data_IF_644193851086
#
_entry.id   IF_644193851086
#
_cell.length_a   1.000
_cell.length_b   1.000
_cell.length_c   1.000
_cell.angle_alpha   90.00
_cell.angle_beta   90.00
_cell.angle_gamma   90.00
#
_symmetry.space_group_name_H-M   'P 1'
#
loop_
_entity.id
_entity.type
_entity.pdbx_description
1 polymer ?
#
# COMPACT_ATOMS: atom_id res chain seq x y z
N UNK A 1 -13.16 63.82 54.67
CA UNK A 1 -13.01 64.22 53.13
C UNK A 1 -11.56 63.56 52.91
N UNK A 2 -11.70 62.18 51.77
CA UNK A 2 -10.47 61.94 50.81
C UNK A 2 -9.61 61.46 51.63
N UNK A 3 -10.45 60.01 51.05
CA UNK A 3 -9.18 59.06 50.61
C UNK A 3 -7.88 58.56 49.96
N UNK A 4 -7.55 57.63 50.74
CA UNK A 4 -6.89 56.67 49.59
C UNK A 4 -6.56 54.93 50.23
N UNK A 5 -7.19 54.85 49.20
CA UNK A 5 -7.34 53.02 49.35
C UNK A 5 -5.26 52.34 48.75
N UNK A 6 -5.20 51.60 49.37
CA UNK A 6 -4.01 50.21 48.63
C UNK A 6 -4.65 48.81 48.97
N UNK A 7 -4.96 47.98 48.21
CA UNK A 7 -5.15 47.04 48.14
C UNK A 7 -4.08 45.96 47.90
N UNK A 8 -4.30 44.85 48.75
CA UNK A 8 -2.98 43.38 48.42
C UNK A 8 -3.90 42.37 48.66
N UNK A 9 -4.38 41.76 46.88
CA UNK A 9 -5.15 40.84 47.22
C UNK A 9 -3.84 39.75 46.45
N UNK A 10 -3.51 38.66 47.54
CA UNK A 10 -2.64 37.18 46.83
C UNK A 10 -3.25 36.35 45.94
N UNK A 11 -2.99 36.29 44.94
CA UNK A 11 -3.64 35.06 43.81
C UNK A 11 -2.81 34.36 43.69
N UNK A 12 -2.61 32.96 44.18
CA UNK A 12 -2.30 31.60 44.37
C UNK A 12 -2.49 31.24 42.93
N UNK A 13 -1.41 31.64 42.12
CA UNK A 13 -1.31 30.35 40.67
C UNK A 13 -1.02 29.26 40.94
N UNK A 14 -1.92 28.58 40.39
CA UNK A 14 -1.55 26.92 40.69
C UNK A 14 -0.55 26.78 39.53
N UNK A 15 0.60 26.13 39.96
CA UNK A 15 1.51 25.84 38.61
C UNK A 15 0.75 24.17 38.22
N UNK A 16 0.27 24.69 36.64
CA UNK A 16 -0.11 23.07 35.77
C UNK A 16 1.23 23.04 35.28
N UNK A 17 2.08 21.82 35.65
CA UNK A 17 3.32 21.07 35.31
C UNK A 17 2.51 20.45 33.34
N UNK A 18 3.26 21.52 32.54
CA UNK A 18 2.95 21.14 30.95
C UNK A 18 3.95 19.90 30.94
N UNK A 19 3.12 18.73 31.11
CA UNK A 19 4.44 17.51 30.73
C UNK A 19 4.28 17.69 29.23
N UNK A 20 5.24 18.59 28.74
CA UNK A 20 6.17 18.48 27.73
C UNK A 20 6.38 17.08 27.08
N UNK A 21 5.33 15.63 26.76
CA UNK A 21 5.58 14.61 25.75
C UNK A 21 6.31 15.29 24.69
N UNK A 22 7.68 15.24 24.59
CA UNK A 22 8.54 15.27 23.75
C UNK A 22 8.12 13.77 22.41
N UNK A 23 7.22 14.12 21.55
CA UNK A 23 6.94 13.41 20.54
C UNK A 23 8.49 13.19 19.79
N UNK A 24 8.86 12.34 19.90
CA UNK A 24 10.02 11.57 19.10
C UNK A 24 9.06 11.85 17.82
N UNK A 25 9.71 12.99 17.07
CA UNK A 25 9.61 13.07 15.29
C UNK A 25 9.35 11.85 14.61
N UNK A 26 8.44 11.57 14.14
CA UNK A 26 8.18 11.08 13.30
C UNK A 26 8.37 10.93 11.82
N UNK A 27 9.45 10.80 11.18
CA UNK A 27 10.48 10.91 10.26
C UNK A 27 10.15 10.38 9.16
N UNK A 28 8.61 9.75 8.61
CA UNK A 28 8.52 9.69 7.21
C UNK A 28 8.31 11.05 6.29
N UNK A 29 9.82 11.12 5.98
CA UNK A 29 10.07 12.43 5.10
C UNK A 29 9.04 12.50 3.99
N UNK A 30 8.16 12.72 3.55
CA UNK A 30 7.18 12.76 2.28
C UNK A 30 7.97 13.58 1.29
N UNK A 31 8.04 12.87 0.05
CA UNK A 31 8.98 13.60 -1.21
C UNK A 31 8.01 14.76 -1.63
N UNK A 32 8.53 15.76 -1.51
CA UNK A 32 8.10 16.65 -2.37
C UNK A 32 8.64 17.11 -4.08
N UNK A 33 7.59 17.07 -4.63
CA UNK A 33 8.23 16.69 -6.06
C UNK A 33 8.64 17.97 -6.33
N UNK A 34 10.44 17.68 -7.28
CA UNK A 34 11.37 18.47 -7.67
C UNK A 34 11.17 18.32 -9.19
N UNK A 35 10.92 19.31 -9.95
CA UNK A 35 10.69 18.58 -11.75
C UNK A 35 12.25 19.07 -12.16
N UNK A 36 13.09 18.04 -12.21
CA UNK A 36 13.89 18.71 -12.84
C UNK A 36 13.77 19.14 -14.32
N UNK A 37 14.82 19.82 -15.29
CA UNK A 37 14.78 20.94 -16.36
C UNK A 37 14.77 19.51 -17.21
N UNK A 38 14.17 19.60 -17.82
CA UNK A 38 14.12 18.36 -19.06
C UNK A 38 13.81 18.76 -20.51
N UNK A 39 14.07 18.41 -21.32
CA UNK A 39 13.92 18.34 -22.88
C UNK A 39 12.20 17.55 -22.70
N UNK A 40 11.14 18.98 -23.16
CA UNK A 40 9.66 19.07 -23.78
C UNK A 40 9.31 17.74 -24.43
N UNK A 41 8.73 16.41 -24.44
CA UNK A 41 7.98 15.85 -25.70
C UNK A 41 6.82 16.64 -25.86
N UNK A 42 6.83 17.42 -27.55
CA UNK A 42 6.07 17.98 -27.62
C UNK A 42 4.98 17.08 -28.68
N UNK A 43 5.23 15.89 -29.35
CA UNK A 43 4.19 14.76 -29.93
C UNK A 43 3.02 14.72 -29.08
N UNK A 44 1.88 14.66 -29.51
CA UNK A 44 0.75 13.91 -28.97
C UNK A 44 0.84 12.00 -28.50
N UNK A 45 1.72 11.38 -29.39
CA UNK A 45 2.34 10.22 -29.62
C UNK A 45 3.34 9.94 -29.07
N UNK A 46 3.57 8.72 -28.07
CA UNK A 46 5.09 8.94 -27.28
C UNK A 46 5.36 7.96 -28.37
N UNK A 47 7.26 8.32 -28.62
CA UNK A 47 7.91 7.19 -29.17
C UNK A 47 8.14 6.22 -28.40
N UNK A 48 9.10 4.97 -29.07
CA UNK A 48 9.28 3.92 -28.51
C UNK A 48 10.27 3.71 -27.83
N UNK A 49 11.10 4.89 -27.75
CA UNK A 49 12.46 4.95 -27.42
C UNK A 49 12.14 6.51 -26.50
N UNK A 50 12.12 6.73 -25.51
CA UNK A 50 11.56 7.92 -25.42
C UNK A 50 12.16 8.56 -23.90
N UNK A 51 12.50 9.80 -23.86
CA UNK A 51 13.55 10.28 -22.69
C UNK A 51 12.91 12.47 -22.97
N UNK A 52 12.25 12.99 -21.56
CA UNK A 52 12.29 13.76 -21.47
C UNK A 52 10.70 14.30 -21.05
N UNK A 53 10.08 15.04 -20.71
CA UNK A 53 8.97 15.47 -19.88
C UNK A 53 7.79 15.27 -20.77
N UNK A 54 6.86 14.94 -20.57
CA UNK A 54 5.11 14.49 -20.61
C UNK A 54 4.44 15.70 -19.57
N UNK A 55 4.48 16.68 -20.49
CA UNK A 55 4.06 17.74 -20.28
C UNK A 55 2.69 18.16 -19.10
N UNK A 56 2.61 19.09 -18.42
CA UNK A 56 1.78 19.33 -17.15
C UNK A 56 -0.23 19.64 -18.08
N UNK A 57 -1.01 19.12 -17.49
CA UNK A 57 -2.00 19.05 -18.34
C UNK A 57 -2.34 18.38 -19.50
N UNK A 58 -1.18 18.05 -20.24
CA UNK A 58 -1.27 17.48 -21.82
C UNK A 58 -1.36 15.59 -21.86
N UNK A 59 -2.40 14.84 -22.91
CA UNK A 59 -2.71 13.85 -23.03
C UNK A 59 -1.74 13.46 -24.52
N UNK A 60 -1.39 12.64 -23.99
CA UNK A 60 -0.19 11.59 -24.74
C UNK A 60 -0.88 10.20 -25.08
N UNK A 61 -0.68 10.04 -25.88
CA UNK A 61 -0.78 7.90 -26.49
C UNK A 61 0.29 7.08 -26.56
N UNK A 62 0.09 6.42 -26.60
CA UNK A 62 0.99 5.18 -26.11
C UNK A 62 0.78 4.22 -27.19
N UNK A 63 0.90 3.72 -28.62
CA UNK A 63 0.22 2.52 -28.84
C UNK A 63 1.34 1.41 -29.14
N UNK A 64 2.63 1.51 -28.75
CA UNK A 64 3.84 -0.16 -28.67
C UNK A 64 4.28 0.27 -27.44
N UNK A 65 5.41 -0.75 -26.88
CA UNK A 65 5.70 -0.85 -25.88
C UNK A 65 7.18 0.44 -25.93
N UNK A 66 7.44 1.41 -24.80
CA UNK A 66 8.13 2.65 -24.87
C UNK A 66 9.43 2.02 -23.75
N UNK A 67 10.29 2.42 -24.62
CA UNK A 67 11.63 1.78 -23.80
C UNK A 67 12.45 3.48 -23.23
N UNK A 68 12.89 3.19 -21.76
CA UNK A 68 13.44 4.91 -20.88
C UNK A 68 15.23 4.13 -20.98
N UNK A 69 16.06 4.17 -21.89
CA UNK A 69 17.25 3.76 -22.08
C UNK A 69 18.15 4.02 -20.63
N UNK A 70 18.80 2.88 -20.47
CA UNK A 70 20.11 3.40 -19.02
C UNK A 70 20.60 5.04 -19.48
N UNK A 71 20.75 5.69 -18.42
CA UNK A 71 21.34 7.12 -18.50
C UNK A 71 20.35 8.28 -19.29
N UNK A 72 19.27 7.86 -19.46
CA UNK A 72 17.92 8.97 -20.17
C UNK A 72 16.84 8.54 -18.25
N UNK A 73 15.68 9.80 -18.73
CA UNK A 73 14.89 9.86 -17.93
C UNK A 73 13.48 10.29 -18.22
N UNK A 74 12.86 9.73 -18.41
CA UNK A 74 11.38 10.06 -18.30
C UNK A 74 10.55 10.86 -17.09
N UNK A 75 10.22 11.80 -17.83
CA UNK A 75 9.87 12.87 -16.26
C UNK A 75 8.10 12.76 -17.20
N UNK A 76 7.19 12.77 -16.30
CA UNK A 76 5.50 13.09 -16.00
C UNK A 76 5.46 14.33 -14.89
N UNK A 77 4.95 15.22 -15.49
CA UNK A 77 4.72 16.49 -14.90
C UNK A 77 2.81 16.48 -14.51
N UNK A 78 2.46 17.15 -13.41
CA UNK A 78 0.83 17.40 -12.68
C UNK A 78 0.41 17.46 -13.84
N UNK A 79 -0.68 16.72 -14.07
CA UNK A 79 -1.87 16.74 -15.08
C UNK A 79 -1.73 15.77 -16.20
N UNK A 80 -0.78 15.16 -16.59
CA UNK A 80 -0.41 14.64 -17.59
C UNK A 80 -1.47 13.51 -17.32
N UNK A 81 -1.55 13.15 -19.04
CA UNK A 81 -2.70 11.92 -19.27
C UNK A 81 -2.37 10.76 -20.37
N UNK A 82 -1.89 9.85 -19.79
CA UNK A 82 -1.22 9.03 -20.43
C UNK A 82 -2.69 7.65 -20.95
N UNK A 83 -2.98 7.72 -22.24
CA UNK A 83 -3.49 6.74 -22.80
C UNK A 83 -2.89 5.16 -23.51
N UNK A 84 -3.06 4.49 -22.89
CA UNK A 84 -2.30 3.33 -23.62
C UNK A 84 -3.37 2.45 -24.08
N UNK A 85 -2.57 1.49 -25.86
CA UNK A 85 -3.29 0.95 -26.12
C UNK A 85 -2.56 -0.24 -27.13
N UNK A 86 -2.96 -1.26 -27.14
CA UNK A 86 -2.44 -2.36 -27.63
C UNK A 86 -1.37 -3.08 -26.65
N UNK A 87 -1.91 -3.03 -25.67
CA UNK A 87 -1.50 -4.22 -24.62
C UNK A 87 -0.10 -3.59 -24.44
N UNK A 88 0.07 -2.36 -24.76
CA UNK A 88 1.52 -1.54 -24.18
C UNK A 88 2.26 -1.95 -23.16
N UNK A 89 3.12 -1.69 -22.64
CA UNK A 89 4.09 -1.90 -21.72
C UNK A 89 5.15 -0.68 -21.59
N UNK A 90 5.62 -0.05 -20.45
CA UNK A 90 6.99 0.66 -20.09
C UNK A 90 7.73 0.04 -19.53
N UNK A 91 9.04 0.21 -20.39
CA UNK A 91 9.95 -0.66 -19.75
C UNK A 91 11.49 0.27 -19.51
N UNK A 92 11.50 0.20 -18.37
CA UNK A 92 12.46 1.26 -17.44
C UNK A 92 13.70 0.90 -17.25
N UNK A 93 14.63 1.44 -18.20
CA UNK A 93 15.85 1.11 -17.94
C UNK A 93 16.59 2.02 -17.32
N UNK A 94 16.34 3.33 -17.28
CA UNK A 94 17.22 4.78 -17.10
C UNK A 94 15.97 5.08 -16.03
N UNK A 95 15.55 6.47 -15.73
CA UNK A 95 15.00 7.39 -14.23
C UNK A 95 13.60 7.21 -14.78
N UNK A 96 12.89 6.90 -14.02
CA UNK A 96 11.39 7.35 -14.45
C UNK A 96 10.90 8.09 -13.52
N UNK A 97 9.97 9.16 -13.55
CA UNK A 97 9.70 9.90 -12.81
C UNK A 97 7.72 10.44 -12.83
N UNK A 98 7.21 10.40 -12.03
CA UNK A 98 6.03 10.50 -12.26
C UNK A 98 5.51 11.24 -11.01
N UNK A 99 5.54 12.81 -11.57
CA UNK A 99 5.55 13.73 -9.87
C UNK A 99 4.01 14.76 -10.33
N UNK A 100 3.00 14.34 -9.69
CA UNK A 100 1.66 14.64 -9.67
C UNK A 100 1.63 15.53 -8.74
N UNK A 101 0.45 16.47 -8.55
CA UNK A 101 0.08 16.82 -6.98
C UNK A 101 -1.07 16.38 -6.63
N UNK A 102 -1.91 16.53 -5.50
CA UNK A 102 -3.36 16.82 -5.20
C UNK A 102 -4.10 17.10 -5.96
N UNK A 103 -3.83 17.87 -6.52
CA UNK A 103 -5.16 18.75 -7.64
C UNK A 103 -4.83 18.53 -9.23
N UNK A 104 -3.93 17.91 -9.83
CA UNK A 104 -3.38 17.84 -10.88
C UNK A 104 -2.89 16.27 -10.94
N UNK A 105 -3.56 15.00 -10.45
CA UNK A 105 -2.87 14.13 -10.31
C UNK A 105 -2.52 13.39 -11.63
N UNK A 106 -1.61 12.84 -12.35
CA UNK A 106 -1.00 12.01 -13.11
C UNK A 106 -2.12 10.66 -13.62
N UNK A 107 -2.25 10.51 -14.78
CA UNK A 107 -3.28 9.35 -15.27
C UNK A 107 -2.01 8.43 -16.19
N UNK A 108 -2.20 6.77 -15.58
CA UNK A 108 -2.10 5.98 -16.80
C UNK A 108 -2.63 4.92 -16.83
N UNK A 109 -3.67 5.12 -18.19
CA UNK A 109 -4.98 3.80 -18.01
C UNK A 109 -4.92 3.52 -19.36
N UNK A 110 -5.87 2.67 -19.80
CA UNK A 110 -6.01 2.18 -21.47
C UNK A 110 -6.83 2.66 -22.13
N UNK A 111 -7.14 2.88 -23.44
CA UNK A 111 -7.81 3.66 -23.98
C UNK A 111 -9.66 2.83 -23.74
N UNK A 112 -9.43 1.81 -23.44
CA UNK A 112 -10.99 0.84 -23.18
C UNK A 112 -11.15 0.83 -21.63
N UNK A 113 -10.01 1.49 -21.02
CA UNK A 113 -10.69 1.93 -19.25
C UNK A 113 -11.24 0.25 -18.62
N UNK A 114 -10.17 -0.98 -19.35
CA UNK A 114 -10.84 -2.23 -18.61
C UNK A 114 -9.52 -3.34 -18.00
N UNK A 115 -9.31 -3.73 -17.07
CA UNK A 115 -8.65 -4.31 -16.34
C UNK A 115 -8.31 -5.34 -17.22
N UNK A 116 -6.59 -5.27 -17.51
CA UNK A 116 -5.87 -6.41 -17.94
C UNK A 116 -5.49 -5.87 -19.39
N UNK A 117 -5.49 -4.58 -19.62
CA UNK A 117 -5.80 -4.37 -21.23
C UNK A 117 -4.69 -3.48 -21.72
N UNK A 118 -3.81 -3.38 -20.64
CA UNK A 118 -2.15 -2.74 -20.86
C UNK A 118 -0.80 -3.10 -19.53
N UNK A 119 0.28 -2.97 -19.96
CA UNK A 119 1.40 -4.10 -19.27
C UNK A 119 1.45 -3.46 -18.09
N UNK A 120 1.38 -2.13 -17.81
CA UNK A 120 2.49 -1.62 -16.84
C UNK A 120 3.58 -1.30 -17.12
N UNK A 121 4.23 -0.88 -15.81
CA UNK A 121 5.81 -0.51 -15.71
C UNK A 121 6.83 -1.98 -15.19
N UNK A 122 7.71 -2.20 -16.39
CA UNK A 122 8.88 -3.26 -16.45
C UNK A 122 10.00 -2.51 -16.10
N UNK A 123 10.29 -2.40 -14.59
CA UNK A 123 11.78 -1.56 -14.75
C UNK A 123 12.81 -2.63 -13.70
N UNK A 124 12.82 -3.17 -14.25
CA UNK A 124 13.61 -4.36 -13.84
C UNK A 124 15.10 -4.22 -13.98
N UNK A 125 15.69 -3.03 -15.08
CA UNK A 125 17.03 -2.64 -15.28
C UNK A 125 16.87 -1.00 -14.52
N UNK A 126 15.98 -0.49 -14.05
CA UNK A 126 15.80 0.75 -13.83
C UNK A 126 16.84 1.52 -12.87
N UNK A 127 17.42 2.92 -12.86
CA UNK A 127 18.27 3.59 -11.74
C UNK A 127 17.54 4.23 -10.80
N UNK A 128 16.53 4.49 -11.04
CA UNK A 128 15.15 5.02 -9.90
C UNK A 128 13.74 5.08 -10.16
N UNK A 129 12.75 4.86 -9.56
CA UNK A 129 11.39 4.84 -9.78
C UNK A 129 10.91 5.99 -8.66
N UNK A 130 9.86 7.13 -8.86
CA UNK A 130 9.53 7.64 -8.12
C UNK A 130 7.65 8.49 -9.38
N UNK A 131 6.90 7.62 -8.05
CA UNK A 131 5.82 7.98 -8.53
C UNK A 131 4.74 8.56 -7.59
N UNK A 132 4.33 9.77 -7.48
CA UNK A 132 3.52 10.31 -6.89
C UNK A 132 2.06 11.12 -7.13
N UNK A 133 1.32 11.07 -6.42
CA UNK A 133 -0.27 11.81 -6.78
C UNK A 133 -0.22 11.21 -8.24
N UNK A 134 -0.17 9.57 -8.49
CA UNK A 134 -0.18 8.77 -9.64
C UNK A 134 -1.42 8.13 -9.87
N UNK A 135 -2.58 8.15 -10.68
CA UNK A 135 -3.49 6.95 -10.96
C UNK A 135 -2.72 6.09 -11.89
N UNK A 136 -2.86 4.86 -12.02
CA UNK A 136 -2.21 4.05 -12.37
C UNK A 136 -2.92 2.59 -12.70
N UNK A 137 -3.77 2.69 -13.47
CA UNK A 137 -5.25 1.39 -14.05
C UNK A 137 -5.34 0.66 -14.61
N UNK A 138 -6.03 -0.45 -14.63
CA UNK A 138 -6.25 -1.32 -15.62
C UNK A 138 -5.37 -2.37 -16.17
N UNK A 139 -4.29 -2.51 -15.27
CA UNK A 139 -2.77 -2.99 -15.99
C UNK A 139 -2.98 -4.91 -16.14
N UNK A 140 -2.34 -5.08 -16.01
CA UNK A 140 -1.59 -6.55 -16.13
C UNK A 140 -2.41 -7.49 -17.39
N UNK A 141 -2.57 -6.53 -18.41
CA UNK A 141 -2.67 -7.20 -19.76
C UNK A 141 -1.24 -8.44 -20.27
N UNK A 142 -1.74 -9.25 -21.52
CA UNK A 142 -0.96 -10.99 -21.12
C UNK A 142 0.34 -10.63 -21.80
N UNK A 143 1.72 -11.10 -21.39
CA UNK A 143 2.73 -11.28 -21.91
C UNK A 143 2.34 -12.01 -23.14
N UNK A 144 3.79 -12.81 -24.03
CA UNK A 144 4.06 -13.34 -25.24
C UNK A 144 3.46 -14.64 -25.03
N UNK A 145 3.30 -15.29 -23.51
CA UNK A 145 2.77 -16.68 -23.21
C UNK A 145 1.46 -16.60 -22.56
N UNK A 146 0.75 -15.67 -22.43
CA UNK A 146 -0.80 -15.60 -22.16
C UNK A 146 -1.27 -15.17 -21.07
N UNK A 147 0.29 -15.06 -20.04
CA UNK A 147 0.25 -14.50 -18.68
C UNK A 147 0.40 -13.34 -17.98
N UNK A 148 -0.57 -12.82 -17.01
CA UNK A 148 -0.95 -11.56 -16.98
C UNK A 148 0.51 -10.45 -16.59
N UNK A 149 0.72 -10.00 -16.71
CA UNK A 149 1.67 -8.78 -16.13
C UNK A 149 1.73 -8.52 -14.89
N UNK A 150 2.79 -8.06 -14.29
CA UNK A 150 2.48 -7.13 -12.99
C UNK A 150 2.35 -5.64 -12.96
N UNK A 151 1.65 -4.39 -12.04
CA UNK A 151 1.33 -3.26 -12.44
C UNK A 151 2.46 -2.54 -12.60
N UNK A 152 3.47 -2.68 -11.89
CA UNK A 152 4.82 -2.11 -11.44
C UNK A 152 5.92 -3.49 -10.75
N UNK A 153 7.05 -3.62 -11.46
CA UNK A 153 8.26 -4.64 -11.49
C UNK A 153 9.59 -3.94 -11.25
N UNK A 154 10.11 -3.95 -9.67
CA UNK A 154 11.24 -3.61 -9.61
C UNK A 154 12.14 -4.66 -9.07
N UNK A 155 13.40 -4.91 -9.78
CA UNK A 155 14.21 -6.13 -9.61
C UNK A 155 15.55 -5.98 -9.43
N UNK A 156 15.39 -4.39 -8.78
CA UNK A 156 17.03 -3.94 -8.78
C UNK A 156 17.48 -2.99 -6.89
N UNK A 157 18.64 -3.29 -6.70
CA UNK A 157 18.81 -2.52 -5.28
C UNK A 157 18.80 -0.81 -5.65
N UNK A 158 17.67 -0.24 -6.30
CA UNK A 158 17.40 0.67 -6.18
C UNK A 158 16.50 1.84 -5.28
N UNK A 159 16.63 2.96 -5.62
CA UNK A 159 15.49 3.69 -5.04
C UNK A 159 14.22 3.84 -5.46
N UNK A 160 13.03 3.37 -4.78
CA UNK A 160 11.50 3.41 -4.89
C UNK A 160 10.91 3.95 -4.25
N UNK A 161 10.11 5.00 -4.38
CA UNK A 161 9.11 6.06 -3.69
C UNK A 161 7.86 5.79 -4.69
N UNK A 162 7.02 5.80 -4.23
CA UNK A 162 5.33 5.78 -4.19
C UNK A 162 4.60 6.02 -3.26
N UNK A 163 4.26 7.42 -3.61
CA UNK A 163 3.60 7.79 -2.37
C UNK A 163 2.25 8.85 -2.69
N UNK A 164 1.05 8.66 -2.07
CA UNK A 164 -0.12 9.15 -2.55
C UNK A 164 -1.02 8.80 -4.26
N UNK A 165 -0.37 7.84 -4.23
CA UNK A 165 -0.80 6.99 -5.86
C UNK A 165 -2.13 5.74 -5.42
N UNK A 166 -2.88 5.86 -6.60
CA UNK A 166 -4.05 5.30 -7.00
C UNK A 166 -2.95 3.69 -7.98
N UNK A 167 -2.98 2.51 -7.63
CA UNK A 167 -3.02 1.41 -8.16
C UNK A 167 -4.63 1.06 -8.20
N UNK A 168 -4.93 0.53 -9.53
CA UNK A 168 -6.34 0.30 -9.27
C UNK A 168 -6.50 -1.50 -10.73
N UNK A 169 -7.21 -2.32 -10.32
CA UNK A 169 -7.73 -3.39 -11.37
C UNK A 169 -6.49 -3.82 -12.29
N UNK A 170 -5.47 -4.26 -11.55
CA UNK A 170 -4.34 -4.97 -12.53
C UNK A 170 -4.59 -6.37 -12.34
N UNK A 171 -4.53 -7.16 -13.03
CA UNK A 171 -4.60 -8.49 -13.18
C UNK A 171 -3.57 -9.61 -12.16
N UNK A 172 -2.32 -9.30 -12.06
CA UNK A 172 -1.26 -9.87 -11.25
C UNK A 172 -0.57 -8.96 -9.88
N UNK A 173 -0.07 -9.21 -9.47
CA UNK A 173 1.03 -7.96 -8.57
C UNK A 173 1.00 -6.87 -8.98
N UNK A 174 0.47 -6.07 -7.40
CA UNK A 174 0.22 -4.52 -7.86
C UNK A 174 1.82 -4.21 -7.84
N UNK A 175 2.43 -4.07 -7.06
CA UNK A 175 3.97 -3.28 -6.88
C UNK A 175 4.72 -4.61 -6.33
N UNK A 176 5.09 -5.15 -7.38
CA UNK A 176 6.24 -5.89 -7.18
C UNK A 176 8.01 -5.74 -6.75
N UNK A 177 8.22 -5.54 -5.71
CA UNK A 177 9.13 -5.12 -5.26
C UNK A 177 10.79 -5.61 -4.64
N UNK A 178 11.78 -6.52 -5.65
CA UNK A 178 12.53 -7.20 -5.31
C UNK A 178 13.74 -7.27 -5.78
N UNK A 179 14.80 -7.86 -5.12
CA UNK A 179 16.32 -7.67 -5.44
C UNK A 179 16.78 -6.63 -4.86
N UNK A 180 16.88 -6.19 -3.65
CA UNK A 180 17.53 -5.33 -3.06
C UNK A 180 16.61 -3.80 -2.76
N UNK A 181 15.70 -3.54 -3.47
CA UNK A 181 14.96 -2.21 -3.58
C UNK A 181 14.91 -1.44 -2.33
N UNK A 182 14.67 -0.19 -2.14
CA UNK A 182 14.84 0.34 -0.97
C UNK A 182 13.63 1.30 -1.00
N UNK A 183 12.15 1.07 -0.38
CA UNK A 183 11.28 1.60 -0.68
C UNK A 183 10.58 2.24 0.33
N UNK A 184 9.85 3.41 -0.32
CA UNK A 184 8.91 4.22 0.30
C UNK A 184 7.39 4.25 -0.46
N UNK A 185 6.76 3.21 0.09
CA UNK A 185 5.51 3.20 -0.19
C UNK A 185 4.30 3.77 0.73
N UNK A 186 4.15 4.46 0.66
CA UNK A 186 3.13 5.90 1.49
C UNK A 186 2.23 6.35 1.10
N UNK A 187 0.84 5.78 2.05
CA UNK A 187 -0.43 6.91 1.31
C UNK A 187 -0.94 6.89 0.56
N UNK A 188 -1.02 5.10 -0.30
CA UNK A 188 -1.26 5.07 -1.67
C UNK A 188 -2.96 4.23 -1.14
N UNK A 189 -3.87 4.22 -2.49
CA UNK A 189 -5.29 3.29 -2.25
C UNK A 189 -5.03 2.64 -3.69
N UNK A 190 -4.57 1.28 -3.37
CA UNK A 190 -4.28 -0.02 -4.09
C UNK A 190 -5.39 -0.99 -3.39
N UNK A 191 -6.03 -1.61 -5.20
CA UNK A 191 -7.72 -1.76 -4.97
C UNK A 191 -7.62 -2.48 -6.26
N UNK A 192 -8.86 -3.64 -5.67
CA UNK A 192 -9.47 -4.43 -6.75
C UNK A 192 -8.66 -5.50 -8.23
N UNK A 193 -7.37 -5.57 -7.71
CA UNK A 193 -5.73 -6.21 -8.40
C UNK A 193 -5.82 -7.56 -7.89
N UNK A 194 -5.34 -8.36 -8.94
CA UNK A 194 -5.01 -9.74 -9.34
C UNK A 194 -6.43 -10.33 -9.51
N UNK A 195 -6.22 -11.13 -10.60
CA UNK A 195 -7.61 -11.88 -11.20
C UNK A 195 -7.51 -13.22 -10.53
N UNK A 196 -7.33 -14.12 -10.08
CA UNK A 196 -7.02 -15.38 -9.54
C UNK A 196 -6.06 -15.52 -8.17
N UNK A 197 -4.90 -14.33 -8.90
CA UNK A 197 -3.92 -14.50 -7.83
C UNK A 197 -3.26 -13.01 -7.70
N UNK A 198 -2.06 -12.72 -7.21
CA UNK A 198 -1.56 -11.19 -7.40
C UNK A 198 -1.67 -10.52 -6.09
N UNK A 199 -0.45 -10.19 -5.00
CA UNK A 199 -0.21 -9.03 -4.18
C UNK A 199 -0.56 -7.71 -4.55
N UNK A 200 -1.14 -7.13 -3.33
CA UNK A 200 -1.10 -5.80 -3.39
C UNK A 200 0.51 -4.93 -3.43
N UNK A 201 1.09 -5.54 -2.65
CA UNK A 201 2.28 -5.21 -2.52
C UNK A 201 3.49 -6.54 -2.48
N UNK A 202 4.04 -6.63 -3.01
CA UNK A 202 4.98 -7.96 -3.33
C UNK A 202 6.70 -7.50 -3.05
N UNK A 203 7.14 -7.64 -1.59
CA UNK A 203 8.26 -7.53 -1.30
C UNK A 203 9.68 -8.51 -1.24
N UNK A 204 10.48 -9.14 -2.11
CA UNK A 204 10.74 -9.98 -2.11
C UNK A 204 12.19 -9.58 -2.42
N UNK A 205 13.25 -11.02 -1.97
CA UNK A 205 15.07 -10.73 -2.43
C UNK A 205 15.56 -9.40 -2.10
N UNK A 206 15.87 -9.49 -0.36
CA UNK A 206 16.42 -8.10 -0.24
C UNK A 206 15.85 -6.68 0.09
N UNK A 207 14.79 -6.99 -0.20
CA UNK A 207 14.05 -5.57 -0.34
C UNK A 207 13.93 -4.99 0.89
N UNK A 208 13.94 -3.80 1.73
CA UNK A 208 14.07 -2.94 2.61
C UNK A 208 13.41 -1.52 2.21
N UNK A 209 12.67 -1.21 3.86
CA UNK A 209 12.23 0.47 3.86
C UNK A 209 11.09 0.05 4.45
N UNK A 210 10.37 0.85 4.21
CA UNK A 210 8.68 1.06 4.90
C UNK A 210 7.48 1.19 4.03
N UNK A 211 6.34 0.82 4.28
CA UNK A 211 4.96 0.78 3.74
C UNK A 211 3.88 0.99 5.10
N UNK A 212 3.57 2.13 4.88
CA UNK A 212 2.75 2.62 5.86
C UNK A 212 1.41 3.52 4.87
N UNK A 213 0.29 3.73 6.13
CA UNK A 213 -1.15 4.68 5.57
C UNK A 213 -1.37 4.23 4.07
N UNK A 214 -1.24 2.85 3.88
CA UNK A 214 -1.97 2.59 2.55
C UNK A 214 -2.93 2.20 2.66
N UNK A 215 -4.16 2.25 1.90
CA UNK A 215 -5.25 1.60 2.06
C UNK A 215 -5.23 0.59 0.75
N UNK A 216 -5.22 -0.54 1.46
CA UNK A 216 -5.52 -2.09 0.54
C UNK A 216 -6.78 -2.84 0.49
N UNK A 217 -7.47 -2.85 -0.69
CA UNK A 217 -8.73 -2.90 -0.89
C UNK A 217 -8.93 -3.92 -1.86
N UNK A 218 -9.53 -5.55 -1.62
CA UNK A 218 -10.24 -6.27 -2.28
C UNK A 218 -9.05 -6.72 -3.25
N UNK A 219 -8.27 -7.50 -2.60
CA UNK A 219 -6.80 -7.82 -3.58
C UNK A 219 -7.17 -9.14 -3.63
N UNK A 220 -6.45 -9.94 -5.03
CA UNK A 220 -6.96 -11.68 -5.42
C UNK A 220 -6.06 -12.54 -3.98
N UNK A 221 -4.67 -12.07 -3.95
CA UNK A 221 -3.84 -12.74 -3.17
C UNK A 221 -3.52 -11.66 -1.05
N UNK A 222 -2.09 -11.81 -1.33
CA UNK A 222 -1.64 -11.20 0.69
C UNK A 222 -1.49 -9.38 0.21
N UNK A 223 -2.29 -8.78 1.26
CA UNK A 223 -2.27 -7.07 0.60
C UNK A 223 -1.00 -6.70 0.62
N UNK A 224 -0.07 -6.80 1.87
CA UNK A 224 2.01 -7.43 1.95
C UNK A 224 2.39 -7.99 2.26
N UNK A 225 3.10 -8.84 1.19
CA UNK A 225 3.92 -9.89 1.33
C UNK A 225 5.70 -9.37 1.06
N UNK A 226 6.31 -10.17 2.17
CA UNK A 226 7.53 -10.34 2.68
C UNK A 226 8.23 -11.99 2.55
N UNK A 227 8.68 -11.63 1.70
CA UNK A 227 9.80 -13.42 1.09
C UNK A 227 11.31 -12.70 1.18
N UNK A 228 12.28 -13.49 1.22
CA UNK A 228 13.68 -13.39 1.15
C UNK A 228 13.80 -14.61 0.04
N UNK A 229 14.22 -15.67 0.53
CA UNK A 229 14.81 -16.99 -0.57
C UNK A 229 14.81 -18.14 0.85
N UNK A 230 14.55 -19.35 0.19
CA UNK A 230 14.74 -20.47 0.92
C UNK A 230 16.04 -20.82 1.25
N UNK A 231 17.25 -20.19 0.52
CA UNK A 231 18.58 -20.15 1.20
C UNK A 231 18.53 -18.90 1.06
N UNK A 232 19.52 -18.11 2.27
CA UNK A 232 19.91 -16.42 1.75
C UNK A 232 21.30 -16.50 1.50
N UNK A 233 21.28 -15.79 0.25
CA UNK A 233 22.73 -15.74 -0.02
C UNK A 233 22.43 -14.68 -0.41
N UNK A 234 21.37 -13.65 -0.54
CA UNK A 234 21.98 -11.92 -0.59
C UNK A 234 21.01 -11.12 0.52
N UNK A 235 20.76 -10.22 0.88
CA UNK A 235 20.45 -9.57 1.83
C UNK A 235 19.19 -10.03 2.03
N UNK A 236 18.38 -9.82 3.50
CA UNK A 236 17.33 -10.23 3.62
C UNK A 236 16.43 -9.22 3.55
N UNK A 237 15.13 -9.99 3.21
CA UNK A 237 13.89 -8.84 2.87
C UNK A 237 13.68 -8.64 4.22
N UNK A 238 13.55 -6.90 4.64
CA UNK A 238 13.39 -6.32 5.98
C UNK A 238 12.50 -4.86 5.68
N UNK A 239 11.18 -4.75 6.22
CA UNK A 239 10.67 -4.00 6.10
C UNK A 239 9.50 -3.47 6.88
N UNK A 240 9.44 -2.13 7.48
CA UNK A 240 8.11 -1.54 8.30
C UNK A 240 7.07 -1.66 7.67
N UNK A 241 6.69 -2.49 8.26
CA UNK A 241 4.73 -2.57 7.51
C UNK A 241 3.84 -1.90 8.70
N UNK A 242 3.57 -0.90 8.41
CA UNK A 242 2.84 -0.12 9.56
C UNK A 242 1.37 0.67 9.04
N UNK A 243 0.36 0.83 10.19
CA UNK A 243 -0.55 2.09 9.73
C UNK A 243 -1.09 2.04 8.42
N UNK A 244 -0.96 0.59 7.77
CA UNK A 244 -2.09 0.10 7.10
C UNK A 244 -3.53 -0.29 6.77
N UNK A 245 -4.41 -0.21 6.28
CA UNK A 245 -6.30 -0.48 6.16
C UNK A 245 -5.99 -1.20 5.21
N UNK A 246 -6.01 -2.58 5.79
CA UNK A 246 -5.92 -4.08 4.40
C UNK A 246 -7.42 -4.38 4.77
N UNK A 247 -8.33 -4.50 3.87
CA UNK A 247 -9.69 -5.11 3.65
C UNK A 247 -9.79 -5.56 2.69
N UNK A 248 -10.64 -6.72 3.13
CA UNK A 248 -11.38 -8.05 2.28
C UNK A 248 -10.19 -8.64 0.86
N UNK A 249 -9.58 -8.89 1.56
CA UNK A 249 -7.79 -8.82 0.75
C UNK A 249 -7.96 -10.96 1.46
N UNK A 250 -7.47 -10.96 -0.43
CA UNK A 250 -7.05 -13.15 -0.41
C UNK A 250 -7.73 -14.19 -0.56
N UNK A 251 -9.13 -13.72 -1.09
CA UNK A 251 -10.62 -14.40 -1.08
C UNK A 251 -10.14 -15.39 -2.57
N UNK A 252 -9.58 -14.50 -3.41
CA UNK A 252 -9.30 -15.23 -4.75
C UNK A 252 -9.07 -16.28 -5.11
N UNK A 253 -7.64 -16.65 -4.88
CA UNK A 253 -7.42 -18.12 -4.54
C UNK A 253 -7.54 -18.92 -3.69
N UNK A 254 -8.53 -18.45 -2.97
CA UNK A 254 -9.18 -19.47 -1.57
C UNK A 254 -8.38 -20.24 -0.95
N UNK A 255 -8.88 -21.03 -0.39
CA UNK A 255 -8.03 -22.25 0.77
C UNK A 255 -7.05 -22.81 0.60
N UNK A 256 -6.76 -23.14 -1.12
CA UNK A 256 -5.42 -23.69 -1.88
C UNK A 256 -4.27 -23.05 -1.41
N UNK A 257 -4.51 -21.42 -1.51
CA UNK A 257 -3.34 -20.67 -0.65
C UNK A 257 -3.77 -19.54 -0.43
N UNK A 258 -4.68 -19.21 0.36
CA UNK A 258 -5.27 -18.34 0.93
C UNK A 258 -4.72 -17.06 1.25
N UNK A 259 -4.75 -15.77 0.52
CA UNK A 259 -4.86 -14.65 0.92
C UNK A 259 -4.31 -14.30 2.40
N UNK A 260 -3.34 -13.36 2.75
CA UNK A 260 -3.32 -12.45 4.10
C UNK A 260 -3.55 -10.94 3.83
N UNK A 261 -3.82 -10.40 4.89
CA UNK A 261 -3.69 -9.04 5.25
C UNK A 261 -2.06 -8.52 5.17
N UNK A 262 -1.14 -9.23 5.97
CA UNK A 262 0.14 -9.26 6.07
C UNK A 262 0.63 -10.61 6.27
N UNK A 263 2.08 -10.73 5.14
CA UNK A 263 2.86 -11.74 5.85
C UNK A 263 3.78 -11.89 5.59
N UNK A 264 4.60 -12.57 6.18
CA UNK A 264 6.23 -12.92 6.32
C UNK A 264 6.58 -14.17 6.74
N UNK A 265 7.62 -14.89 5.16
CA UNK A 265 8.11 -15.85 5.34
C UNK A 265 9.22 -16.15 4.75
N UNK A 266 9.82 -17.48 4.56
CA UNK A 266 11.21 -17.51 3.47
C UNK A 266 12.26 -16.70 3.66
N UNK A 267 12.98 -16.75 5.17
CA UNK A 267 13.93 -15.89 5.79
C UNK A 267 13.86 -14.31 6.21
N UNK A 268 12.07 -13.80 5.40
CA UNK A 268 12.14 -12.50 5.61
C UNK A 268 11.86 -11.99 7.13
N UNK A 269 12.26 -10.89 7.23
CA UNK A 269 12.21 -9.82 8.52
C UNK A 269 11.32 -8.80 8.41
N UNK A 270 10.82 -8.64 9.63
CA UNK A 270 10.54 -6.75 9.18
C UNK A 270 9.62 -6.49 10.37
N UNK A 271 8.67 -5.43 10.76
CA UNK A 271 8.43 -4.65 11.86
C UNK A 271 6.61 -5.01 11.75
N UNK A 272 5.80 -4.89 11.92
CA UNK A 272 4.32 -5.25 11.64
C UNK A 272 3.63 -4.27 12.83
N UNK A 273 3.16 -3.11 12.55
CA UNK A 273 2.54 -2.74 13.78
C UNK A 273 1.58 -1.68 13.25
N UNK A 274 0.23 -1.54 14.33
CA UNK A 274 -0.48 -0.53 13.60
C UNK A 274 -1.68 -0.63 12.44
N UNK A 275 -1.56 -1.59 12.08
CA UNK A 275 -2.28 -1.93 10.94
C UNK A 275 -3.97 -2.36 11.26
N UNK A 276 -4.86 -1.88 10.25
CA UNK A 276 -6.25 -2.04 10.42
C UNK A 276 -6.22 -3.58 9.55
N UNK A 277 -6.76 -4.65 9.61
CA UNK A 277 -7.01 -5.64 9.02
C UNK A 277 -8.62 -6.45 8.77
N UNK A 278 -9.33 -5.79 7.97
CA UNK A 278 -10.50 -6.48 8.24
C UNK A 278 -10.69 -7.38 7.10
N UNK A 279 -12.03 -8.49 7.21
CA UNK A 279 -12.75 -9.54 6.38
C UNK A 279 -11.42 -9.71 5.33
N UNK A 280 -10.20 -9.73 5.87
CA UNK A 280 -9.17 -10.73 4.48
C UNK A 280 -9.22 -11.91 5.32
N UNK A 281 -9.25 -12.90 4.15
CA UNK A 281 -9.44 -14.54 4.27
C UNK A 281 -8.40 -14.55 5.64
N UNK A 282 -7.06 -14.23 5.75
CA UNK A 282 -6.04 -14.71 6.86
C UNK A 282 -6.03 -13.31 6.99
N UNK A 283 -5.91 -12.90 8.60
CA UNK A 283 -4.82 -11.99 8.95
C UNK A 283 -3.55 -11.61 8.51
N UNK A 284 -3.00 -11.91 10.25
CA UNK A 284 -1.25 -11.79 9.82
C UNK A 284 -0.81 -13.34 9.65
N UNK A 285 0.00 -13.65 9.11
CA UNK A 285 1.25 -15.08 8.50
C UNK A 285 2.22 -14.58 9.13
N UNK A 286 2.93 -14.83 10.15
CA UNK A 286 4.03 -15.24 10.25
C UNK A 286 4.30 -16.58 10.15
N UNK A 287 5.02 -17.04 8.88
CA UNK A 287 5.53 -18.55 8.63
C UNK A 287 6.01 -19.16 8.98
N UNK A 288 6.70 -20.26 9.72
CA UNK A 288 7.74 -21.02 10.01
C UNK A 288 8.87 -20.91 9.54
N UNK A 289 8.85 -20.80 8.57
CA UNK A 289 10.50 -20.29 7.43
C UNK A 289 10.77 -18.77 7.48
N UNK A 290 10.22 -18.09 8.14
CA UNK A 290 10.28 -16.56 8.29
C UNK A 290 12.19 -16.41 9.36
N UNK A 291 12.31 -15.33 9.01
CA UNK A 291 13.31 -15.01 10.33
C UNK A 291 12.16 -14.34 11.86
N UNK A 292 11.33 -16.07 12.39
CA UNK A 292 10.59 -15.49 13.39
C UNK A 292 11.42 -15.01 14.00
N UNK A 293 12.67 -15.18 14.48
CA UNK A 293 13.27 -14.36 15.74
C UNK A 293 13.05 -12.57 15.64
N UNK A 294 13.49 -12.10 14.36
CA UNK A 294 13.74 -10.65 14.15
C UNK A 294 12.41 -10.24 13.12
N UNK A 295 11.21 -11.33 13.39
CA UNK A 295 9.62 -10.52 12.98
C UNK A 295 9.00 -9.81 14.09
N UNK A 296 9.07 -8.48 14.14
CA UNK A 296 8.27 -7.86 15.37
C UNK A 296 7.02 -7.53 15.29
N UNK A 297 5.82 -7.44 15.87
CA UNK A 297 4.70 -7.24 15.73
C UNK A 297 4.10 -6.91 16.56
N UNK A 298 2.36 -6.57 16.41
CA UNK A 298 1.44 -5.94 17.36
C UNK A 298 0.72 -4.54 17.35
N UNK A 299 0.06 -4.41 17.90
CA UNK A 299 -0.91 -3.41 18.05
C UNK A 299 -1.45 -3.16 16.84
N UNK A 300 -1.85 -4.26 15.97
CA UNK A 300 -2.70 -4.55 14.91
C UNK A 300 -4.33 -4.60 15.34
N UNK A 301 -5.38 -4.18 14.86
CA UNK A 301 -6.78 -4.52 14.90
C UNK A 301 -7.24 -5.44 14.00
N UNK A 302 -7.86 -6.24 14.11
CA UNK A 302 -8.78 -7.57 13.48
C UNK A 302 -10.05 -7.63 13.42
N UNK A 303 -10.84 -7.43 12.26
CA UNK A 303 -12.29 -7.03 12.73
C UNK A 303 -12.63 -8.04 11.40
N UNK A 304 -13.77 -8.57 11.61
CA UNK A 304 -14.77 -9.54 10.34
C UNK A 304 -16.26 -8.83 10.80
N UNK A 305 -17.01 -8.51 9.58
CA UNK A 305 -17.94 -8.14 9.93
C UNK A 305 -19.25 -9.51 9.71
N UNK A 306 -18.37 -10.66 9.61
CA UNK A 306 -19.28 -11.77 9.76
C UNK A 306 -18.50 -12.74 10.42
N UNK A 307 -19.07 -14.05 11.24
CA UNK A 307 -18.37 -14.97 11.57
C UNK A 307 -18.01 -16.02 10.09
N UNK A 308 -18.51 -16.37 9.30
CA UNK A 308 -17.80 -17.10 8.09
C UNK A 308 -18.29 -16.55 6.65
N UNK A 309 -17.33 -17.24 6.08
CA UNK A 309 -17.79 -16.96 4.77
C UNK A 309 -17.38 -18.41 3.62
N UNK A 310 -18.48 -18.32 2.52
CA UNK A 310 -18.40 -19.76 1.82
C UNK A 310 -17.23 -19.42 0.77
N UNK A 311 -15.96 -20.13 0.84
CA UNK A 311 -15.13 -20.34 -0.19
C UNK A 311 -15.70 -20.90 -1.47
N UNK A 312 -15.67 -20.91 -2.62
CA UNK A 312 -16.45 -21.46 -3.30
C UNK A 312 -14.94 -22.14 -4.80
N UNK A 313 -13.83 -21.86 -4.20
CA UNK A 313 -12.64 -21.42 -5.10
C UNK A 313 -12.13 -23.59 -5.21
N UNK A 314 -12.78 -24.39 -4.55
CA UNK A 314 -12.52 -25.58 -4.25
C UNK A 314 -13.82 -26.38 -4.09
N UNK A 315 -13.60 -27.17 -5.02
CA UNK A 315 -14.80 -28.31 -4.66
C UNK A 315 -14.38 -29.13 -4.04
N UNK A 316 -15.24 -30.02 -2.93
CA UNK A 316 -16.86 -29.01 -2.64
C UNK A 316 -15.68 -27.87 -2.01
N UNK A 317 -17.08 -27.02 -1.95
CA UNK A 317 -17.51 -25.71 -1.48
C UNK A 317 -17.08 -25.53 0.26
N UNK A 318 -16.45 -24.70 0.55
CA UNK A 318 -15.91 -25.13 1.92
C UNK A 318 -16.45 -23.27 2.92
N UNK A 319 -16.66 -23.70 4.25
CA UNK A 319 -17.13 -22.45 4.88
C UNK A 319 -15.98 -22.39 5.49
N UNK A 320 -15.40 -21.25 5.62
CA UNK A 320 -13.87 -20.75 6.06
C UNK A 320 -15.03 -19.63 7.47
N UNK A 321 -13.86 -19.88 8.67
CA UNK A 321 -14.09 -19.30 9.60
C UNK A 321 -13.05 -18.21 9.91
N UNK A 322 -13.68 -16.85 9.65
CA UNK A 322 -12.81 -15.71 9.31
C UNK A 322 -11.79 -15.27 9.96
N UNK A 323 -12.44 -15.47 11.82
CA UNK A 323 -11.58 -15.07 12.73
C UNK A 323 -11.13 -15.78 13.40
N UNK A 324 -10.82 -17.50 12.93
CA UNK A 324 -10.18 -18.15 13.21
C UNK A 324 -8.59 -18.23 11.89
N UNK A 325 -8.80 -17.65 11.02
CA UNK A 325 -7.86 -16.89 10.34
C UNK A 325 -7.06 -15.79 10.74
N UNK A 326 -7.76 -14.63 11.89
CA UNK A 326 -6.49 -13.67 11.75
C UNK A 326 -5.85 -13.81 11.98
N UNK A 327 -5.22 -15.12 12.98
CA UNK A 327 -3.58 -15.65 13.27
C UNK A 327 -3.79 -17.33 13.01
N UNK A 328 -3.73 -17.70 11.57
CA UNK A 328 -3.35 -19.22 11.28
C UNK A 328 -3.07 -20.21 12.43
N UNK A 329 -3.44 -21.38 12.78
CA UNK A 329 -3.05 -22.27 14.12
C UNK A 329 -1.62 -22.68 13.53
N UNK A 330 -1.47 -23.06 12.60
CA UNK A 330 -0.26 -23.34 12.52
C UNK A 330 1.37 -22.42 12.22
N UNK A 331 0.70 -20.90 11.56
CA UNK A 331 1.95 -20.26 11.68
C UNK A 331 2.33 -20.19 12.92
N UNK A 332 3.60 -19.35 12.63
CA UNK A 332 5.11 -19.35 13.39
C UNK A 332 4.23 -17.86 14.85
N UNK A 333 3.63 -16.82 14.05
CA UNK A 333 2.96 -15.84 14.51
C UNK A 333 1.76 -16.08 15.58
N UNK A 334 1.54 -15.63 16.46
CA UNK A 334 0.45 -15.74 17.27
C UNK A 334 0.13 -14.30 18.07
N UNK A 335 -1.46 -14.47 18.46
CA UNK A 335 -1.89 -12.99 18.46
C UNK A 335 -1.35 -12.08 19.61
N UNK A 336 -0.96 -11.13 19.74
CA UNK A 336 -0.24 -10.64 20.58
C UNK A 336 -1.40 -9.61 21.83
N UNK A 337 -0.53 -9.07 22.99
CA UNK A 337 -1.27 -8.82 24.13
C UNK A 337 -1.79 -7.31 23.98
N UNK A 338 -1.05 -6.41 22.80
CA UNK A 338 -1.36 -5.19 21.72
C UNK A 338 -2.43 -5.20 21.02
N UNK A 339 -2.65 -6.23 20.45
CA UNK A 339 -3.49 -6.33 19.73
C UNK A 339 -5.18 -6.04 19.89
N UNK A 340 -6.19 -5.89 19.22
CA UNK A 340 -7.26 -5.52 19.20
C UNK A 340 -8.04 -6.90 18.05
N UNK A 341 -8.49 -7.65 18.47
CA UNK A 341 -8.66 -8.93 18.15
C UNK A 341 -10.60 -9.03 18.52
N UNK A 342 -11.17 -8.94 17.48
CA UNK A 342 -12.99 -9.11 17.61
C UNK A 342 -13.16 -10.65 17.78
N UNK A 343 -14.11 -10.62 18.97
CA UNK A 343 -14.39 -12.07 19.37
C UNK A 343 -15.78 -12.07 18.65
N UNK A 344 -16.46 -10.95 18.25
CA UNK A 344 -17.43 -11.04 17.52
C UNK A 344 -17.97 -10.05 16.61
N UNK A 345 -19.08 -9.81 15.70
CA UNK A 345 -19.10 -8.42 14.77
C UNK A 345 -19.67 -7.79 15.79
N UNK A 346 -19.76 -7.46 17.05
CA UNK A 346 -20.33 -6.82 18.10
C UNK A 346 -18.80 -6.08 18.85
N UNK A 347 -17.87 -6.21 18.51
CA UNK A 347 -16.98 -5.90 19.21
C UNK A 347 -15.64 -5.81 18.23
N UNK A 348 -14.50 -4.94 18.72
CA UNK A 348 -13.43 -3.98 17.83
C UNK A 348 -13.57 -4.13 16.55
N UNK A 349 -15.23 -3.23 16.42
CA UNK A 349 -14.92 -2.84 15.16
C UNK A 349 -14.31 -1.21 14.62
N UNK A 350 -13.59 -1.50 13.75
CA UNK A 350 -12.35 -0.06 13.86
C UNK A 350 -13.67 1.34 13.41
N UNK A 351 -15.08 1.13 13.03
CA UNK A 351 -16.14 2.17 13.42
C UNK A 351 -15.54 3.41 12.23
N UNK A 352 -15.30 2.62 10.49
CA UNK A 352 -14.93 3.36 9.58
C UNK A 352 -16.37 4.24 9.28
N UNK A 353 -16.20 5.16 8.47
CA UNK A 353 -17.00 6.51 8.21
C UNK A 353 -18.18 5.25 7.52
N UNK A 354 -18.32 4.80 5.86
CA UNK A 354 -18.54 3.83 5.20
C UNK A 354 -17.88 2.62 5.29
N UNK A 355 -18.35 1.63 5.63
CA UNK A 355 -18.13 0.42 4.72
C UNK A 355 -19.43 -0.78 4.44
N UNK A 356 -19.19 -1.05 3.46
CA UNK A 356 -20.38 -2.03 3.40
C UNK A 356 -20.48 -3.42 3.74
N UNK A 357 -19.58 -4.12 4.24
CA UNK A 357 -19.15 -5.03 4.99
C UNK A 357 -18.91 -6.16 4.23
N UNK A 358 -18.22 -5.93 2.55
CA UNK A 358 -17.65 -7.02 1.32
C UNK A 358 -15.97 -8.06 2.56
N UNK A 359 -16.62 -8.90 1.93
CA UNK A 359 -15.60 -9.83 2.06
C UNK A 359 -14.90 -10.73 0.60
N UNK A 360 -15.38 -11.43 -0.01
CA UNK A 360 -14.90 -11.55 -1.70
C UNK A 360 -15.72 -10.85 -2.66
N UNK A 361 -15.19 -10.13 -3.25
CA UNK A 361 -15.15 -9.76 -4.72
C UNK A 361 -14.65 -9.82 -5.83
N UNK A 362 -15.10 -9.76 -7.11
CA UNK A 362 -14.42 -9.50 -8.19
C UNK A 362 -12.90 -8.90 -8.67
N UNK A 363 -11.99 -9.19 -9.56
CA UNK A 363 -11.37 -8.07 -9.71
C UNK A 363 -12.27 -7.24 -10.36
N UNK A 364 -12.02 -5.55 -10.10
CA UNK A 364 -12.20 -4.54 -10.78
C UNK A 364 -13.44 -4.28 -10.29
N UNK A 365 -13.85 -4.94 -8.96
CA UNK A 365 -14.92 -4.12 -8.22
C UNK A 365 -14.78 -2.67 -7.88
N UNK A 366 -15.92 -1.82 -7.96
CA UNK A 366 -15.74 -0.58 -7.65
C UNK A 366 -15.30 -0.51 -5.43
N UNK A 367 -14.68 0.38 -5.44
CA UNK A 367 -14.67 0.74 -3.99
C UNK A 367 -15.69 1.99 -3.84
N UNK A 368 -16.28 1.99 -2.71
CA UNK A 368 -17.63 3.25 -2.87
C UNK A 368 -17.21 2.82 -1.04
N UNK A 369 -16.31 2.62 -0.44
CA UNK A 369 -15.95 2.78 1.22
C UNK A 369 -15.14 3.65 1.35
N UNK A 370 -15.25 4.33 2.78
CA UNK A 370 -15.17 5.49 3.50
C UNK A 370 -14.21 5.20 4.79
N UNK A 371 -13.00 4.45 4.41
CA UNK A 371 -12.76 3.81 5.87
C UNK A 371 -11.95 4.85 6.62
N UNK A 372 -12.02 6.30 6.95
CA UNK A 372 -11.67 7.10 7.90
C UNK A 372 -12.04 6.73 9.42
N UNK A 373 -11.80 6.34 10.25
CA UNK A 373 -12.26 5.78 11.52
C UNK A 373 -13.25 7.36 12.02
N UNK A 374 -14.39 6.71 12.65
CA UNK A 374 -15.39 7.75 13.41
C UNK A 374 -14.57 8.42 14.43
N UNK A 375 -14.91 9.17 15.55
CA UNK A 375 -14.91 9.58 16.70
C UNK A 375 -15.42 8.20 17.49
N UNK A 376 -14.42 7.75 18.70
CA UNK A 376 -14.43 6.83 19.49
C UNK A 376 -14.46 5.40 18.49
N UNK A 377 -14.01 5.09 17.46
CA UNK A 377 -13.09 4.34 17.08
C UNK A 377 -12.10 3.45 18.04
N UNK A 378 -12.08 2.25 18.18
CA UNK A 378 -11.16 1.51 19.19
C UNK A 378 -9.52 1.63 18.39
N UNK A 379 -9.89 2.16 17.13
CA UNK A 379 -8.41 2.26 16.39
C UNK A 379 -6.92 3.57 16.83
N UNK A 380 -8.27 4.81 17.23
CA UNK A 380 -7.66 5.73 17.99
C UNK A 380 -6.93 5.41 19.20
N UNK A 381 -5.34 5.81 19.17
CA UNK A 381 -4.99 6.22 20.80
C UNK A 381 -4.24 4.67 20.62
N UNK A 382 -4.52 3.52 20.28
CA UNK A 382 -4.19 2.46 20.79
C UNK A 382 -2.87 1.77 19.87
N UNK A 383 -2.19 2.20 18.83
CA UNK A 383 -1.22 2.29 18.51
C UNK A 383 -0.11 2.08 18.90
N UNK A 384 1.14 1.76 18.43
CA UNK A 384 2.25 1.91 18.76
C UNK A 384 2.71 2.83 18.85
N UNK A 385 2.85 3.76 19.72
CA UNK A 385 3.45 5.40 19.61
C UNK A 385 5.02 5.53 18.72
N UNK A 386 5.63 4.24 18.71
CA UNK A 386 7.13 4.25 18.19
C UNK A 386 6.75 4.91 16.04
N UNK A 387 5.47 4.69 15.70
CA UNK A 387 4.87 4.79 14.31
C UNK A 387 3.56 5.99 14.43
N UNK A 388 2.70 5.33 15.44
CA UNK A 388 1.76 6.93 15.49
C UNK A 388 0.69 6.26 16.54
N UNK A 389 0.23 7.03 16.99
CA UNK A 389 -1.00 6.77 18.27
C UNK A 389 -2.01 6.27 18.21
N UNK A 390 -2.18 6.63 16.42
CA UNK A 390 -3.65 5.91 16.06
C UNK A 390 -2.99 4.18 15.51
N UNK A 391 -3.72 3.64 15.12
CA UNK A 391 -4.22 2.47 13.89
C UNK A 391 -4.47 2.76 12.47
N UNK A 392 -4.20 2.17 11.57
CA UNK A 392 -4.55 2.43 10.39
C UNK A 392 -4.56 3.37 9.47
N UNK A 393 -4.85 3.40 8.00
CA UNK A 393 -4.08 4.40 7.32
C UNK A 393 -4.75 5.94 7.41
N UNK A 394 -6.10 6.33 8.08
CA UNK A 394 -6.35 7.66 8.55
C UNK A 394 -6.08 7.86 9.84
N UNK A 395 -4.87 8.33 10.02
CA UNK A 395 -4.76 8.82 11.29
C UNK A 395 -5.21 10.09 12.20
N UNK A 396 -5.59 10.47 13.08
CA UNK A 396 -6.34 11.81 13.71
C UNK A 396 -5.17 12.59 13.73
N UNK A 397 -3.52 12.46 13.77
CA UNK A 397 -2.68 13.66 13.36
C UNK A 397 -2.67 14.17 11.84
N UNK A 398 -3.22 13.67 11.11
CA UNK A 398 -3.55 13.95 9.99
C UNK A 398 -2.17 13.80 8.82
N UNK A 399 -1.73 12.80 9.34
CA UNK A 399 -0.20 12.16 8.90
C UNK A 399 -0.58 11.04 7.91
N UNK A 400 -1.35 10.11 7.55
CA UNK A 400 -2.11 9.27 6.77
C UNK A 400 -2.31 9.57 5.68
N UNK A 401 -2.99 8.32 5.23
CA UNK A 401 -3.47 8.59 3.54
C UNK A 401 -4.16 10.17 3.59
N UNK A 402 -4.57 10.90 2.37
CA UNK A 402 -5.11 12.23 1.87
C UNK A 402 -6.42 11.47 1.09
N UNK A 403 -6.60 10.65 0.51
CA UNK A 403 -7.59 10.12 -0.37
C UNK A 403 -8.22 9.39 -0.14
#
# INVERSE_FOLDING_TARGET
MKTNQISFWIAAIALAGTIASCSKKEATNLKSPVIPPSHPISSDTIGSFEKGTLLSGKTYTMNHDVYVKAGDTLLAQPGANIIVKNNSQFKIQGVFQSLGTQTSPITFDSDTHQPGTWGGFACDSAKAVTILWTKVLNTGGPDNTGGARRTLVVSKPIKVDIEDSWFANGQDDGIGLFGGAQVTVLRNTIQSGGSSDGEAINLKTGTTGTVAYNVIFNQAGTGVKLETAKVVTTAETNVDVYNNTIVSCGWRRGSAEPGRGVSAGVSAKGNIYNNIIVNCYHGIEIFQDADVANVKYGNNLFYATADTQVDNTAPPAITVDIRAGFYPSDAAGKPQPSDIISTSIATGNPMFTSFDGALLLPNGAPNTNDFHLKSGSPAIGKGNATYNADMGAYTSDGKGNKH
#
